data_IF_164323401143
#
_entry.id   IF_164323401143
#
_cell.length_a   1.000
_cell.length_b   1.000
_cell.length_c   1.000
_cell.angle_alpha   90.00
_cell.angle_beta   90.00
_cell.angle_gamma   90.00
#
_symmetry.space_group_name_H-M   'P 1'
#
loop_
_entity.id
_entity.type
_entity.pdbx_description
1 polymer ?
#
# COMPACT_ATOMS: atom_id res chain seq x y z
N UNK A 1 -61.69 -51.12 -2.18
CA UNK A 1 -60.73 -52.19 -1.04
C UNK A 1 -59.59 -50.93 -0.96
N UNK A 2 -59.68 -50.20 -0.05
CA UNK A 2 -58.70 -49.08 0.49
C UNK A 2 -57.75 -49.66 1.42
N UNK A 3 -56.30 -49.43 1.03
CA UNK A 3 -55.13 -49.88 2.12
C UNK A 3 -54.60 -48.61 1.80
N UNK A 4 -54.51 -47.57 3.17
CA UNK A 4 -53.64 -46.83 3.27
C UNK A 4 -52.44 -46.76 4.07
N UNK A 5 -51.45 -46.39 3.33
CA UNK A 5 -49.80 -46.61 4.19
C UNK A 5 -49.50 -45.71 4.93
N UNK A 6 -49.22 -46.06 6.00
CA UNK A 6 -48.67 -45.11 7.19
C UNK A 6 -47.49 -45.14 6.92
N UNK A 7 -47.07 -43.93 6.57
CA UNK A 7 -45.23 -43.81 6.36
C UNK A 7 -45.58 -43.04 7.88
N UNK A 8 -44.47 -43.46 8.95
CA UNK A 8 -43.67 -43.31 9.99
C UNK A 8 -42.96 -42.29 9.48
N UNK A 9 -42.56 -40.98 9.60
CA UNK A 9 -41.46 -40.47 9.56
C UNK A 9 -40.70 -40.31 10.89
N UNK A 10 -39.22 -40.84 10.81
CA UNK A 10 -38.24 -40.63 12.14
C UNK A 10 -37.79 -39.77 12.15
N UNK A 11 -38.39 -38.70 13.34
CA UNK A 11 -37.37 -37.37 13.41
C UNK A 11 -36.20 -37.45 14.11
N UNK A 12 -35.00 -38.18 13.55
CA UNK A 12 -33.52 -37.79 14.40
C UNK A 12 -33.19 -36.71 14.75
N UNK A 13 -33.28 -36.35 15.82
CA UNK A 13 -32.62 -35.55 16.55
C UNK A 13 -31.41 -35.16 16.74
N UNK A 14 -30.50 -34.75 15.97
CA UNK A 14 -29.35 -34.68 16.14
C UNK A 14 -29.03 -33.49 17.10
N UNK A 15 -28.52 -33.61 18.15
CA UNK A 15 -27.75 -32.17 19.26
C UNK A 15 -26.64 -32.26 18.67
N UNK A 16 -26.86 -31.09 18.10
CA UNK A 16 -25.00 -30.92 17.84
C UNK A 16 -24.87 -30.32 19.08
N UNK A 17 -24.16 -30.73 19.67
CA UNK A 17 -23.81 -29.74 21.25
C UNK A 17 -22.77 -28.91 20.45
N UNK A 18 -23.13 -27.14 21.13
CA UNK A 18 -22.33 -26.42 20.60
C UNK A 18 -21.07 -26.24 21.99
N UNK A 19 -20.40 -26.69 21.40
CA UNK A 19 -18.85 -26.33 22.47
C UNK A 19 -18.90 -25.07 21.85
N UNK A 20 -19.30 -23.62 22.72
CA UNK A 20 -18.50 -22.33 23.12
C UNK A 20 -17.46 -23.03 23.55
N UNK A 21 -16.26 -22.43 22.58
CA UNK A 21 -14.73 -22.23 23.06
C UNK A 21 -15.34 -20.81 23.46
N UNK A 22 -15.37 -20.28 24.53
CA UNK A 22 -15.14 -18.99 24.90
C UNK A 22 -13.31 -18.56 24.53
N UNK A 23 -13.24 -18.26 23.33
CA UNK A 23 -11.72 -17.62 23.18
C UNK A 23 -11.43 -16.41 23.63
N UNK A 24 -10.89 -16.70 24.85
CA UNK A 24 -10.48 -15.43 25.89
C UNK A 24 -10.02 -13.69 24.96
N UNK A 25 -11.19 -13.25 25.13
CA UNK A 25 -11.11 -11.88 24.55
C UNK A 25 -9.60 -10.93 24.86
N UNK A 26 -8.98 -11.49 23.99
CA UNK A 26 -6.99 -10.42 24.47
C UNK A 26 -8.19 -9.18 24.72
N UNK A 27 -8.12 -8.75 25.96
CA UNK A 27 -8.59 -7.54 25.80
C UNK A 27 -7.12 -6.37 25.05
N UNK A 28 -8.03 -5.84 24.23
CA UNK A 28 -7.41 -4.92 23.48
C UNK A 28 -6.89 -3.73 24.59
N UNK A 29 -5.57 -3.80 24.77
CA UNK A 29 -4.87 -2.82 25.51
C UNK A 29 -5.43 -1.62 25.32
N UNK A 30 -5.94 -1.05 25.77
CA UNK A 30 -6.32 0.47 25.27
C UNK A 30 -4.79 1.47 25.43
N UNK A 31 -5.26 1.32 23.76
CA UNK A 31 -3.93 2.36 22.93
C UNK A 31 -4.50 4.01 23.34
N UNK A 32 -3.23 4.39 24.87
CA UNK A 32 -3.63 6.00 24.93
C UNK A 32 -2.54 6.57 24.11
N UNK A 33 -2.84 7.81 22.70
CA UNK A 33 -1.72 7.47 22.12
C UNK A 33 -0.46 8.92 22.90
N UNK A 34 0.08 8.88 22.79
CA UNK A 34 1.43 9.64 23.46
C UNK A 34 1.03 11.01 23.61
N UNK A 35 1.44 11.83 24.85
CA UNK A 35 1.01 13.41 24.84
C UNK A 35 2.22 14.15 23.69
N UNK A 36 1.92 14.67 22.72
CA UNK A 36 2.96 15.40 21.75
C UNK A 36 3.04 16.72 22.09
N UNK A 37 1.93 17.03 22.79
CA UNK A 37 2.03 18.92 23.51
C UNK A 37 2.88 19.27 23.24
N UNK A 38 2.99 20.84 21.95
CA UNK A 38 4.37 21.42 22.36
C UNK A 38 5.58 20.73 21.68
N UNK A 39 5.76 19.46 21.80
CA UNK A 39 6.67 19.11 20.62
C UNK A 39 6.86 19.24 19.08
N UNK A 40 7.54 19.40 18.65
CA UNK A 40 7.75 19.34 16.99
C UNK A 40 8.06 17.80 16.25
N UNK A 41 7.57 18.05 14.93
CA UNK A 41 7.60 16.64 14.31
C UNK A 41 9.21 16.56 14.72
N UNK A 42 10.60 16.96 14.30
CA UNK A 42 11.34 16.84 14.17
C UNK A 42 11.70 15.89 15.84
N UNK A 43 11.32 16.71 16.92
CA UNK A 43 11.43 16.10 18.83
C UNK A 43 10.52 14.64 18.95
N UNK A 44 9.66 14.70 18.07
CA UNK A 44 9.21 13.26 18.31
C UNK A 44 9.78 12.15 17.67
N UNK A 45 9.96 12.42 16.24
CA UNK A 45 10.80 11.82 15.35
C UNK A 45 12.09 11.10 15.72
N UNK A 46 12.84 12.32 16.57
CA UNK A 46 13.83 11.65 16.75
C UNK A 46 13.77 10.48 18.19
N UNK A 47 13.09 11.40 18.99
CA UNK A 47 12.16 10.33 20.48
C UNK A 47 12.05 9.00 19.85
N UNK A 48 11.04 8.50 18.62
CA UNK A 48 10.75 7.33 18.16
C UNK A 48 12.03 6.78 17.99
N UNK A 49 12.87 6.96 17.18
CA UNK A 49 14.26 6.82 17.07
C UNK A 49 14.95 6.11 17.68
N UNK A 50 14.89 6.80 18.69
CA UNK A 50 16.18 6.60 20.00
C UNK A 50 15.57 5.11 20.62
N UNK A 51 14.16 5.03 20.74
CA UNK A 51 13.31 4.53 21.57
C UNK A 51 13.42 2.59 20.86
N UNK A 52 13.15 2.67 19.58
CA UNK A 52 13.30 1.67 18.45
C UNK A 52 14.54 1.36 17.67
N UNK A 53 15.92 2.06 18.39
CA UNK A 53 17.28 1.92 17.57
C UNK A 53 17.05 2.26 16.22
N UNK A 54 15.83 3.16 15.85
CA UNK A 54 16.55 3.37 13.97
C UNK A 54 17.47 4.28 14.11
N UNK A 55 18.13 4.07 12.59
CA UNK A 55 19.24 5.29 12.32
C UNK A 55 19.38 5.11 10.70
N UNK A 56 20.14 5.64 10.19
CA UNK A 56 20.65 5.84 8.80
C UNK A 56 20.47 4.31 7.66
N UNK A 57 20.57 3.93 8.39
CA UNK A 57 21.22 2.21 7.96
C UNK A 57 19.46 1.77 8.05
N UNK A 58 18.52 1.82 8.64
CA UNK A 58 17.47 0.79 8.91
C UNK A 58 16.23 1.75 8.46
N UNK A 59 16.19 3.43 8.72
CA UNK A 59 15.17 4.55 8.69
C UNK A 59 15.25 5.46 7.58
N UNK A 60 14.55 5.94 7.04
CA UNK A 60 13.73 7.09 6.25
C UNK A 60 12.56 7.20 6.69
N UNK A 61 12.34 9.07 6.65
CA UNK A 61 10.79 9.62 6.54
C UNK A 61 10.95 10.52 5.84
N UNK A 62 10.01 10.95 5.55
CA UNK A 62 9.45 12.36 5.19
C UNK A 62 7.96 12.77 5.28
N UNK A 63 8.24 14.10 5.86
CA UNK A 63 7.02 14.27 6.41
C UNK A 63 6.35 15.42 5.53
N UNK A 64 5.08 16.16 5.37
CA UNK A 64 4.44 17.36 4.89
C UNK A 64 3.26 17.30 5.44
N UNK A 65 2.94 18.28 5.87
CA UNK A 65 1.51 19.08 6.27
C UNK A 65 1.17 20.20 5.43
N UNK A 66 -0.15 19.07 4.72
CA UNK A 66 -0.58 20.13 4.06
C UNK A 66 -1.40 21.25 4.33
N UNK A 67 -1.76 21.61 5.31
CA UNK A 67 -2.74 22.69 6.13
C UNK A 67 -1.54 23.80 6.52
N UNK A 68 -0.86 23.41 7.27
CA UNK A 68 0.63 24.64 8.05
C UNK A 68 1.53 24.67 6.59
N UNK A 69 1.98 23.70 6.06
CA UNK A 69 3.28 23.71 5.12
C UNK A 69 4.37 23.32 5.44
N UNK A 70 4.16 22.77 7.04
CA UNK A 70 5.51 22.23 7.78
C UNK A 70 5.83 20.94 7.01
N UNK A 71 7.13 20.53 7.01
CA UNK A 71 7.94 19.73 6.97
C UNK A 71 8.89 19.37 7.30
N UNK A 72 9.29 17.71 7.18
CA UNK A 72 10.64 17.28 8.23
C UNK A 72 10.93 16.49 7.27
N UNK A 73 12.40 16.03 6.96
CA UNK A 73 12.38 15.09 6.15
C UNK A 73 14.18 14.77 7.11
N UNK A 74 13.94 13.47 7.06
CA UNK A 74 15.23 12.36 7.86
C UNK A 74 16.01 11.19 6.60
N UNK A 75 16.47 11.13 6.31
CA UNK A 75 17.54 10.13 5.40
C UNK A 75 16.97 10.02 4.42
N UNK A 76 15.92 11.23 3.67
CA UNK A 76 14.84 10.95 2.82
C UNK A 76 15.38 10.38 1.30
N UNK A 77 17.03 10.49 1.23
CA UNK A 77 16.83 9.89 0.08
C UNK A 77 18.00 8.73 -0.71
N UNK A 78 17.69 7.98 0.89
CA UNK A 78 18.21 6.75 1.47
C UNK A 78 17.31 5.83 0.62
N UNK A 79 18.12 4.12 -0.27
CA UNK A 79 17.22 3.82 -0.87
C UNK A 79 17.11 2.54 0.09
N UNK A 80 15.88 2.03 0.21
CA UNK A 80 15.50 0.82 0.98
C UNK A 80 14.36 0.38 0.07
N UNK A 81 14.29 -0.82 0.61
CA UNK A 81 13.11 -2.17 0.26
C UNK A 81 12.28 -1.43 -0.14
N UNK A 82 11.77 -1.24 -1.42
CA UNK A 82 10.42 -0.30 -1.89
C UNK A 82 8.76 -1.03 -1.43
N UNK A 83 8.89 -2.63 -1.09
CA UNK A 83 8.10 -3.52 -0.96
C UNK A 83 6.76 -2.80 -2.40
N UNK A 84 5.88 -2.21 -1.31
CA UNK A 84 4.08 -1.81 -2.23
C UNK A 84 3.96 -0.87 -2.73
N UNK A 85 4.99 0.22 -2.21
CA UNK A 85 5.30 1.77 -2.59
C UNK A 85 5.45 1.80 -3.92
N UNK A 86 6.33 1.06 -4.81
CA UNK A 86 5.94 1.11 -5.73
C UNK A 86 5.14 1.37 -6.71
N UNK A 87 3.84 0.75 -6.21
CA UNK A 87 2.56 0.90 -6.72
C UNK A 87 2.35 2.61 -6.92
N UNK A 88 2.51 3.35 -6.10
CA UNK A 88 1.96 5.11 -6.21
C UNK A 88 2.56 5.77 -7.37
N UNK A 89 3.50 5.76 -7.72
CA UNK A 89 3.84 6.37 -8.72
C UNK A 89 3.29 5.26 -9.98
N UNK A 90 3.79 4.45 -10.24
CA UNK A 90 2.75 2.83 -11.23
C UNK A 90 0.69 3.73 -11.56
N UNK A 91 0.67 3.81 -10.27
CA UNK A 91 -0.71 4.10 -10.57
C UNK A 91 -1.19 5.85 -11.06
N UNK A 92 0.38 6.76 -10.56
CA UNK A 92 -0.21 7.97 -10.94
C UNK A 92 0.23 8.09 -12.31
N UNK A 93 1.17 7.59 -13.09
CA UNK A 93 1.26 7.20 -14.12
C UNK A 93 0.45 6.75 -15.64
N UNK A 94 -0.52 5.78 -14.92
CA UNK A 94 -1.67 5.65 -15.69
C UNK A 94 -2.78 6.77 -15.54
N UNK A 95 -2.90 7.32 -14.57
CA UNK A 95 -3.80 8.22 -14.46
C UNK A 95 -3.58 9.74 -15.05
N UNK A 96 -1.98 10.02 -15.14
CA UNK A 96 -1.81 10.81 -16.57
C UNK A 96 -1.80 10.30 -17.91
N UNK A 97 -1.96 9.05 -17.79
CA UNK A 97 -2.33 8.52 -19.02
C UNK A 97 -4.01 8.91 -19.57
N UNK A 98 -4.91 8.62 -18.19
CA UNK A 98 -6.14 9.47 -18.29
C UNK A 98 -6.58 10.36 -18.27
N UNK A 99 -5.45 11.40 -17.94
CA UNK A 99 -5.70 12.79 -17.92
C UNK A 99 -5.48 13.60 -19.49
N UNK A 100 -4.16 12.44 -20.20
CA UNK A 100 -4.10 12.80 -21.27
C UNK A 100 -5.07 12.50 -22.39
N UNK A 101 -5.85 11.50 -22.10
CA UNK A 101 -6.63 10.80 -23.17
C UNK A 101 -6.32 10.28 -23.90
N UNK A 102 -5.21 10.01 -23.66
CA UNK A 102 -4.67 8.19 -23.70
C UNK A 102 -4.96 6.63 -23.46
N UNK A 103 -5.56 6.76 -22.60
CA UNK A 103 -6.18 5.78 -22.12
C UNK A 103 -7.19 6.21 -21.44
N UNK A 104 -8.10 5.14 -21.01
CA UNK A 104 -9.82 5.18 -20.43
C UNK A 104 -9.96 4.20 -19.17
N UNK A 105 -10.57 4.76 -18.58
CA UNK A 105 -11.21 3.51 -16.81
C UNK A 105 -11.30 1.93 -17.41
N UNK A 106 -12.16 2.23 -18.49
CA UNK A 106 -12.66 0.76 -19.38
C UNK A 106 -11.84 0.20 -19.94
N UNK A 107 -10.39 0.96 -20.19
CA UNK A 107 -9.29 0.12 -20.78
C UNK A 107 -9.09 -1.47 -19.85
N UNK A 108 -9.14 -2.76 -20.76
CA UNK A 108 -9.23 -3.91 -19.88
C UNK A 108 -7.68 -4.28 -19.61
N UNK A 109 -7.02 -4.17 -18.49
CA UNK A 109 -5.92 -4.47 -17.99
C UNK A 109 -5.21 -5.83 -17.87
N UNK A 110 -6.40 -6.62 -17.69
CA UNK A 110 -6.36 -8.23 -17.80
C UNK A 110 -8.12 -8.69 -18.25
N UNK A 111 -7.95 -10.02 -18.82
CA UNK A 111 -9.24 -10.63 -18.88
C UNK A 111 -10.34 -10.20 -18.54
N UNK A 112 -10.14 -10.06 -16.93
CA UNK A 112 -11.78 -9.68 -16.22
C UNK A 112 -11.38 -8.48 -15.49
N UNK A 113 -10.59 -7.36 -15.58
CA UNK A 113 -10.53 -6.00 -14.98
C UNK A 113 -10.11 -5.26 -15.82
N UNK A 114 -10.62 -4.17 -15.45
CA UNK A 114 -10.70 -2.95 -16.44
C UNK A 114 -9.35 -2.20 -15.83
N UNK A 115 -9.07 -1.23 -16.48
CA UNK A 115 -8.07 0.09 -15.37
C UNK A 115 -8.88 0.44 -14.52
N UNK A 116 -9.77 1.21 -14.27
CA UNK A 116 -10.05 1.50 -13.23
C UNK A 116 -10.33 0.51 -11.47
N UNK A 117 -10.58 -0.55 -12.04
CA UNK A 117 -10.72 -2.13 -11.00
C UNK A 117 -9.26 -2.14 -11.30
N UNK A 118 -8.26 -1.93 -11.79
CA UNK A 118 -6.50 -2.14 -11.43
C UNK A 118 -6.30 -1.18 -10.39
N UNK A 119 -6.65 0.01 -10.54
CA UNK A 119 -6.76 1.42 -9.47
C UNK A 119 -6.73 0.89 -8.63
N UNK A 120 -8.15 0.51 -8.08
CA UNK A 120 -9.14 0.36 -7.07
C UNK A 120 -8.01 -1.03 -5.89
N UNK A 121 -7.99 -2.11 -6.64
CA UNK A 121 -7.25 -3.24 -6.16
C UNK A 121 -5.52 -2.68 -6.04
N UNK A 122 -5.28 -2.09 -6.65
CA UNK A 122 -3.77 -1.85 -6.85
C UNK A 122 -3.60 -0.98 -5.37
N UNK A 123 -4.27 0.00 -5.68
CA UNK A 123 -4.13 1.35 -4.33
C UNK A 123 -4.79 1.09 -2.92
N UNK A 124 -5.82 0.16 -2.53
CA UNK A 124 -6.78 0.08 -1.97
C UNK A 124 -6.53 -1.27 -0.99
N UNK A 125 -6.28 -2.40 -1.97
CA UNK A 125 -5.96 -3.89 -1.52
C UNK A 125 -4.40 -4.06 -1.87
N UNK A 126 -3.81 -3.23 -2.26
CA UNK A 126 -2.25 -3.64 -2.65
C UNK A 126 -2.42 -4.97 -3.15
N UNK A 127 -3.40 -5.47 -3.96
CA UNK A 127 -3.46 -6.80 -5.33
C UNK A 127 -1.88 -6.60 -5.99
N UNK A 128 -1.49 -7.34 -6.12
CA UNK A 128 0.54 -7.78 -6.36
C UNK A 128 -0.29 -7.97 -7.78
N UNK A 129 -0.86 -8.66 -8.30
CA UNK A 129 -1.47 -9.41 -9.67
C UNK A 129 -1.89 -8.43 -10.46
N UNK A 130 -2.77 -7.62 -10.20
CA UNK A 130 -3.04 -6.38 -11.25
C UNK A 130 -2.15 -4.89 -10.98
N UNK A 131 -1.07 -4.67 -9.64
CA UNK A 131 -0.34 -4.24 -10.09
C UNK A 131 0.60 -4.58 -10.93
N UNK A 132 1.06 -6.04 -10.73
CA UNK A 132 2.40 -6.63 -11.67
C UNK A 132 1.66 -6.56 -13.43
N UNK A 133 0.48 -6.88 -13.71
CA UNK A 133 -0.08 -6.45 -15.06
C UNK A 133 -0.25 -5.19 -15.12
N UNK A 134 -0.18 -4.09 -14.86
CA UNK A 134 -0.10 -2.48 -15.33
C UNK A 134 1.27 -2.23 -14.65
N UNK A 135 2.18 -2.86 -14.32
CA UNK A 135 3.45 -2.49 -14.54
C UNK A 135 4.21 -3.23 -15.46
N UNK A 136 4.03 -4.83 -16.23
CA UNK A 136 4.46 -5.12 -17.61
C UNK A 136 3.51 -4.83 -18.53
N UNK A 137 2.91 -3.63 -18.74
CA UNK A 137 2.42 -2.92 -19.72
C UNK A 137 3.37 -1.55 -20.36
N UNK A 138 4.21 -1.29 -19.18
CA UNK A 138 5.28 -0.16 -19.55
C UNK A 138 6.43 -1.06 -20.05
N UNK A 139 6.67 -2.18 -19.77
CA UNK A 139 7.54 -2.85 -19.67
C UNK A 139 8.32 -3.80 -18.55
N UNK A 140 10.15 -4.01 -18.60
CA UNK A 140 10.46 -4.52 -16.91
C UNK A 140 10.77 -3.52 -16.25
N UNK A 141 11.33 -3.60 -15.28
CA UNK A 141 12.10 -3.20 -14.25
C UNK A 141 12.77 -1.41 -14.74
N UNK A 142 13.89 -1.98 -15.04
CA UNK A 142 14.44 -0.43 -15.68
C UNK A 142 13.31 0.39 -16.14
N UNK A 143 12.56 0.01 -17.35
CA UNK A 143 12.09 1.02 -18.09
C UNK A 143 10.81 1.02 -17.25
N UNK A 144 10.11 0.85 -16.05
CA UNK A 144 9.15 0.96 -15.53
C UNK A 144 9.80 2.18 -14.62
N UNK A 145 11.27 2.35 -14.29
CA UNK A 145 11.91 2.92 -13.11
C UNK A 145 12.00 4.11 -14.04
N UNK A 146 12.57 3.86 -15.17
CA UNK A 146 12.71 5.20 -16.07
C UNK A 146 11.29 6.21 -16.24
N UNK A 147 10.40 5.47 -16.42
CA UNK A 147 9.03 6.18 -16.62
C UNK A 147 8.41 6.38 -15.41
N UNK A 148 9.06 6.84 -14.00
CA UNK A 148 8.43 6.74 -13.04
C UNK A 148 9.59 8.27 -13.02
N UNK A 149 10.59 8.15 -13.42
CA UNK A 149 11.88 9.28 -13.42
C UNK A 149 10.75 11.02 -13.45
N UNK A 150 9.82 10.98 -14.30
CA UNK A 150 9.33 12.47 -14.36
C UNK A 150 8.47 13.18 -13.09
N UNK A 151 8.46 12.03 -12.01
CA UNK A 151 7.64 12.41 -10.74
C UNK A 151 8.78 12.80 -9.86
N UNK A 152 9.88 12.95 -9.99
CA UNK A 152 10.96 13.21 -8.89
C UNK A 152 11.85 14.05 -8.78
N UNK A 153 11.96 15.15 -7.70
CA UNK A 153 12.53 16.28 -7.78
C UNK A 153 14.04 16.40 -7.98
N UNK A 154 14.46 14.93 -8.11
CA UNK A 154 16.04 14.54 -7.69
C UNK A 154 16.52 14.47 -8.90
N UNK A 155 17.21 15.06 -8.99
CA UNK A 155 18.31 14.75 -10.24
C UNK A 155 19.00 13.68 -10.37
N UNK A 156 19.42 13.12 -11.93
CA UNK A 156 20.08 11.91 -12.09
C UNK A 156 21.53 11.82 -11.06
N UNK A 157 22.22 13.09 -10.75
CA UNK A 157 23.63 12.76 -10.12
C UNK A 157 22.66 12.05 -8.54
N UNK A 158 21.95 12.59 -8.34
CA UNK A 158 21.47 12.13 -6.75
C UNK A 158 20.99 10.75 -6.86
N UNK A 159 20.48 9.60 -7.99
CA UNK A 159 20.00 8.65 -7.84
C UNK A 159 20.93 7.19 -8.22
N UNK A 160 21.24 6.80 -6.89
CA UNK A 160 22.24 5.66 -7.68
C UNK A 160 21.32 4.81 -8.43
N UNK A 161 22.84 4.32 -9.03
CA UNK A 161 22.07 3.22 -10.33
C UNK A 161 21.36 1.83 -10.24
N UNK A 162 21.55 1.86 -8.65
CA UNK A 162 20.66 0.34 -8.56
C UNK A 162 19.70 1.06 -8.12
N UNK A 163 18.83 1.72 -7.70
CA UNK A 163 17.32 2.49 -8.40
C UNK A 163 16.89 1.51 -9.27
N UNK A 164 17.40 1.35 -11.11
CA UNK A 164 16.83 1.37 -11.79
C UNK A 164 16.71 -0.62 -11.78
N UNK A 165 17.29 -0.88 -10.89
CA UNK A 165 17.51 -2.58 -10.76
C UNK A 165 17.09 -3.06 -10.35
N UNK A 166 17.03 -2.14 -8.95
CA UNK A 166 16.91 -3.16 -7.74
C UNK A 166 15.21 -2.38 -7.25
N UNK A 167 14.46 -3.42 -6.10
CA UNK A 167 13.18 -3.40 -5.59
C UNK A 167 13.52 -1.81 -4.64
N UNK A 168 14.28 -0.91 -4.93
CA UNK A 168 14.60 -0.34 -3.81
C UNK A 168 13.76 1.62 -4.03
N UNK A 169 13.57 2.11 -3.17
CA UNK A 169 12.79 3.46 -3.53
C UNK A 169 13.61 4.47 -2.36
N UNK A 170 13.18 5.61 -2.56
CA UNK A 170 13.22 6.72 -0.85
C UNK A 170 12.29 7.32 -0.48
N UNK A 171 12.19 8.10 0.58
CA UNK A 171 10.73 8.74 0.69
C UNK A 171 10.89 10.10 0.05
N UNK A 172 11.72 10.62 -0.32
CA UNK A 172 11.99 11.91 -0.84
C UNK A 172 10.95 11.63 -2.17
N UNK A 173 11.61 10.22 -3.32
CA UNK A 173 10.71 9.69 -4.04
C UNK A 173 9.05 9.45 -3.97
N UNK A 174 8.92 9.26 -3.17
CA UNK A 174 7.11 9.17 -2.77
C UNK A 174 6.86 9.67 -2.32
N UNK A 175 7.19 10.91 -1.87
CA UNK A 175 6.99 12.78 -1.37
C UNK A 175 6.78 12.83 -2.70
N UNK A 176 7.37 13.35 -3.43
CA UNK A 176 7.69 13.57 -4.45
C UNK A 176 6.42 13.37 -5.59
N UNK A 177 6.00 12.33 -5.17
CA UNK A 177 4.55 11.50 -5.92
C UNK A 177 3.68 11.71 -5.64
N UNK A 178 3.05 12.25 -4.14
CA UNK A 178 2.24 12.73 -3.28
C UNK A 178 1.57 14.28 -3.82
N UNK A 179 2.87 15.04 -4.37
CA UNK A 179 2.71 16.57 -4.55
C UNK A 179 2.71 16.96 -5.77
N UNK A 180 2.25 15.81 -6.86
CA UNK A 180 2.28 16.18 -8.19
C UNK A 180 0.99 16.66 -8.21
#
# INVERSE_FOLDING_TARGET
>A
MHHPFRTAAALAICAAGLFSMAVPALAAESFTPPDVSGKSVEELIDAFREEHNLDETNFELSYYNTVSGESYDYNETKLLYGASTYKLPLNLYYYDMQLAGEITGDTMITQGSSLDEAHYQSLVYSNNELSYSLWRRIGDWPEYKMAMRKYFTMTDDEIPQNYYYDHVFCTRMMMDTLKV
#
